data_IF_610335277578
#
_entry.id   IF_610335277578
#
_cell.length_a   1.000
_cell.length_b   1.000
_cell.length_c   1.000
_cell.angle_alpha   90.00
_cell.angle_beta   90.00
_cell.angle_gamma   90.00
#
_symmetry.space_group_name_H-M   'P 1'
#
loop_
_entity.id
_entity.type
_entity.pdbx_description
1 polymer ?
#
# COMPACT_ATOMS: atom_id res chain seq x y z
N UNK A 1 20.68 -0.09 -18.85
CA UNK A 1 19.73 0.48 -17.73
C UNK A 1 19.46 -0.37 -16.79
N UNK A 2 20.28 -0.78 -15.71
CA UNK A 2 19.18 -1.58 -14.65
C UNK A 2 18.10 -1.04 -14.45
N UNK A 3 16.97 -1.82 -14.44
CA UNK A 3 15.46 -1.98 -14.36
C UNK A 3 15.28 -2.48 -13.19
N UNK A 4 16.02 -1.99 -11.97
CA UNK A 4 15.90 -1.62 -10.59
C UNK A 4 14.81 -1.69 -10.31
N UNK A 5 14.25 -3.20 -9.57
CA UNK A 5 12.39 -3.54 -8.56
C UNK A 5 12.63 -2.21 -7.49
N UNK A 6 11.65 -1.36 -8.05
CA UNK A 6 11.43 -0.51 -6.61
C UNK A 6 9.68 -0.24 -6.69
N UNK A 7 9.43 0.39 -5.43
CA UNK A 7 7.82 0.45 -5.28
C UNK A 7 7.06 0.80 -6.69
N UNK A 8 7.25 1.94 -7.36
CA UNK A 8 6.15 1.80 -8.17
C UNK A 8 6.18 1.00 -9.52
N UNK A 9 7.67 0.61 -9.89
CA UNK A 9 7.83 -0.39 -10.60
C UNK A 9 7.07 -1.97 -10.59
N UNK A 10 6.84 -2.37 -8.97
CA UNK A 10 6.46 -3.75 -8.45
C UNK A 10 5.40 -3.36 -8.02
N UNK A 11 4.23 -1.81 -8.13
CA UNK A 11 3.04 -1.84 -8.55
C UNK A 11 2.69 -1.71 -9.60
N UNK A 12 3.38 -1.43 -10.55
CA UNK A 12 3.23 -1.39 -11.81
C UNK A 12 3.07 -3.06 -12.48
N UNK A 13 4.09 -3.85 -12.14
CA UNK A 13 3.58 -4.91 -12.96
C UNK A 13 2.70 -5.75 -12.47
N UNK A 14 1.83 -5.40 -11.37
CA UNK A 14 0.92 -5.72 -11.08
C UNK A 14 -0.38 -5.06 -12.08
N UNK A 15 -0.59 -4.13 -12.60
CA UNK A 15 -1.44 -3.31 -13.70
C UNK A 15 -2.11 -5.04 -14.64
N UNK A 16 -3.29 -4.97 -14.39
CA UNK A 16 -4.03 -5.73 -15.43
C UNK A 16 -4.24 -7.16 -15.17
N UNK A 17 -3.54 -7.47 -14.01
CA UNK A 17 -3.99 -8.56 -13.33
C UNK A 17 -5.05 -8.70 -13.04
N UNK A 18 -6.37 -9.59 -13.20
CA UNK A 18 -7.55 -10.11 -13.00
C UNK A 18 -7.28 -10.88 -11.39
N UNK A 19 -6.55 -11.77 -11.03
CA UNK A 19 -6.71 -12.83 -10.14
C UNK A 19 -4.91 -12.52 -9.73
N UNK A 20 -5.10 -12.61 -8.33
CA UNK A 20 -3.95 -12.83 -7.63
C UNK A 20 -3.21 -14.25 -7.59
N UNK A 21 -2.39 -14.87 -8.26
CA UNK A 21 -1.57 -16.21 -7.35
C UNK A 21 -0.84 -15.91 -6.21
N UNK A 22 -0.59 -17.21 -5.80
CA UNK A 22 0.87 -16.91 -4.71
C UNK A 22 2.03 -15.85 -4.78
N UNK A 23 2.27 -15.96 -6.05
CA UNK A 23 3.61 -15.33 -6.27
C UNK A 23 3.26 -13.84 -6.71
N UNK A 24 2.04 -13.33 -7.35
CA UNK A 24 1.37 -12.05 -7.10
C UNK A 24 1.55 -11.19 -5.74
N UNK A 25 0.77 -12.31 -5.32
CA UNK A 25 0.33 -12.42 -3.54
C UNK A 25 1.84 -11.81 -2.48
N UNK A 26 2.49 -12.44 -2.87
CA UNK A 26 3.95 -11.83 -2.48
C UNK A 26 4.80 -10.55 -2.49
N UNK A 27 4.61 -10.56 -3.96
CA UNK A 27 4.67 -9.13 -4.55
C UNK A 27 3.77 -7.88 -3.84
N UNK A 28 2.51 -7.90 -3.88
CA UNK A 28 1.39 -7.25 -2.80
C UNK A 28 2.18 -7.21 -1.36
N UNK A 29 2.39 -8.35 -0.65
CA UNK A 29 3.07 -8.44 0.36
C UNK A 29 4.22 -7.37 0.55
N UNK A 30 4.88 -7.47 -0.34
CA UNK A 30 6.10 -6.55 -0.49
C UNK A 30 5.96 -5.43 -0.20
N UNK A 31 4.91 -5.08 -1.21
CA UNK A 31 4.49 -3.34 -1.83
C UNK A 31 3.70 -2.98 0.17
N UNK A 32 2.89 -3.75 0.83
CA UNK A 32 2.41 -3.31 1.88
C UNK A 32 3.78 -3.06 2.95
N UNK A 33 4.31 -3.73 3.35
CA UNK A 33 5.85 -4.14 3.85
C UNK A 33 6.45 -2.54 3.88
N UNK A 34 6.68 -2.13 2.79
CA UNK A 34 7.19 -0.84 2.03
C UNK A 34 6.02 -0.19 2.19
N UNK A 35 4.99 0.07 2.08
CA UNK A 35 4.10 0.89 1.98
C UNK A 35 4.28 1.78 3.68
N UNK A 36 3.93 0.51 5.05
CA UNK A 36 4.69 1.11 5.97
C UNK A 36 5.93 2.16 6.38
N UNK A 37 6.66 1.74 5.15
CA UNK A 37 7.99 2.99 5.44
C UNK A 37 8.10 4.25 4.83
N UNK A 38 7.15 4.07 3.21
CA UNK A 38 6.59 5.01 2.66
C UNK A 38 5.99 6.48 3.45
N UNK A 39 4.76 5.60 3.97
CA UNK A 39 4.02 6.44 4.77
C UNK A 39 4.96 7.24 6.01
N UNK A 40 5.99 6.17 6.66
CA UNK A 40 6.57 6.97 7.60
C UNK A 40 7.62 7.82 7.25
N UNK A 41 8.21 7.62 5.96
CA UNK A 41 8.90 8.28 5.30
C UNK A 41 8.19 9.69 4.72
N UNK A 42 7.25 9.94 4.35
CA UNK A 42 6.38 10.90 4.37
C UNK A 42 6.31 11.72 5.70
N UNK A 43 6.17 11.18 6.47
CA UNK A 43 5.39 11.62 8.08
C UNK A 43 7.06 12.54 8.71
N UNK A 44 8.34 12.13 8.12
CA UNK A 44 8.87 12.81 8.88
C UNK A 44 9.75 13.69 7.72
N UNK A 45 9.23 13.67 6.20
CA UNK A 45 9.27 15.02 5.41
C UNK A 45 8.54 16.22 5.62
N UNK A 46 6.81 15.60 5.90
CA UNK A 46 5.76 16.55 6.27
C UNK A 46 6.30 17.34 7.06
N UNK A 47 6.68 18.80 7.04
CA UNK A 47 6.42 19.97 8.19
C UNK A 47 5.01 20.21 8.50
N UNK A 48 4.66 19.29 9.01
CA UNK A 48 3.47 19.66 9.93
C UNK A 48 3.30 18.49 10.81
N UNK A 49 2.92 18.49 11.83
CA UNK A 49 2.51 18.09 13.30
C UNK A 49 1.33 16.67 12.59
N UNK A 50 0.28 17.59 12.59
CA UNK A 50 -1.24 16.90 12.06
C UNK A 50 -1.21 16.42 11.08
N UNK A 51 -0.29 16.68 10.03
CA UNK A 51 0.21 15.63 8.68
C UNK A 51 0.88 14.32 8.87
N UNK A 52 1.54 14.56 9.44
CA UNK A 52 2.44 13.30 9.97
C UNK A 52 1.68 12.22 11.02
N UNK A 53 0.83 13.08 11.82
CA UNK A 53 0.15 12.08 12.46
C UNK A 53 -0.83 10.99 12.03
N UNK A 54 -1.42 11.77 10.90
CA UNK A 54 -2.48 11.36 9.69
C UNK A 54 -1.38 9.93 8.99
N UNK A 55 -0.41 10.36 8.50
CA UNK A 55 0.71 9.71 8.07
C UNK A 55 0.90 8.42 8.63
N UNK A 56 1.14 8.63 9.59
CA UNK A 56 1.54 7.29 10.81
C UNK A 56 0.53 6.33 10.90
N UNK A 57 -0.81 6.81 10.83
CA UNK A 57 -1.62 6.14 11.04
C UNK A 57 -2.07 5.23 9.86
N UNK A 58 -1.79 5.97 8.60
CA UNK A 58 -1.76 4.71 7.95
C UNK A 58 -0.70 3.50 7.82
N UNK A 59 0.52 4.41 7.88
CA UNK A 59 1.54 3.22 8.06
C UNK A 59 1.31 2.22 8.82
N UNK A 60 1.01 2.19 9.95
CA UNK A 60 0.50 1.06 10.91
C UNK A 60 -0.60 0.15 10.23
N UNK A 61 -1.63 0.62 9.75
CA UNK A 61 -2.23 0.08 8.92
C UNK A 61 -1.86 -0.93 7.97
N UNK A 62 -0.72 -0.22 6.99
CA UNK A 62 -0.30 -1.13 5.72
C UNK A 62 0.59 -2.13 6.44
N UNK A 63 1.04 -2.41 7.39
CA UNK A 63 1.41 -3.89 8.03
C UNK A 63 0.36 -4.19 8.56
N UNK A 64 -1.19 -4.29 8.64
CA UNK A 64 -2.38 -4.74 8.94
C UNK A 64 -2.85 -5.71 7.47
N UNK A 65 -1.99 -5.18 6.52
CA UNK A 65 -2.93 -5.28 4.82
C UNK A 65 -1.89 -6.92 4.62
N UNK A 66 -0.30 -6.45 5.09
CA UNK A 66 0.58 -7.49 4.94
C UNK A 66 0.23 -8.93 5.57
N UNK A 67 -0.28 -8.57 6.84
CA UNK A 67 -0.46 -9.49 7.58
C UNK A 67 -1.83 -10.49 7.31
N UNK A 68 -2.86 -9.67 6.59
CA UNK A 68 -3.96 -10.56 5.96
C UNK A 68 -3.83 -10.74 4.65
N UNK A 69 -2.70 -10.54 4.03
CA UNK A 69 -1.65 -11.05 2.28
C UNK A 69 -1.22 -12.50 2.88
N UNK A 70 -0.42 -12.34 4.01
CA UNK A 70 0.56 -13.81 4.77
C UNK A 70 -0.93 -14.53 4.79
N UNK A 71 -1.53 -14.47 5.61
CA UNK A 71 -2.95 -15.30 5.22
C UNK A 71 -3.63 -15.90 4.52
N UNK A 72 -3.78 -15.03 3.37
CA UNK A 72 -4.41 -15.15 2.22
C UNK A 72 -3.69 -16.13 1.36
N UNK A 73 -2.16 -15.67 1.86
CA UNK A 73 -1.15 -16.74 0.81
C UNK A 73 -0.75 -18.07 1.47
N UNK A 74 -1.28 -18.21 3.01
CA UNK A 74 -1.28 -19.65 3.65
C UNK A 74 -2.13 -20.45 3.42
N UNK A 75 -3.65 -19.90 3.26
CA UNK A 75 -4.72 -20.56 2.55
C UNK A 75 -4.87 -20.74 0.97
N UNK A 76 -4.22 -20.13 0.20
CA UNK A 76 -3.99 -20.93 -1.55
C UNK A 76 -2.74 -21.49 -1.03
N UNK A 77 -1.82 -21.99 -0.45
CA UNK A 77 -0.97 -22.99 -0.32
C UNK A 77 -1.51 -24.38 0.17
N UNK A 78 -2.48 -24.29 1.35
CA UNK A 78 -2.99 -24.97 2.15
C UNK A 78 -1.61 -25.44 3.34
N UNK A 79 -1.17 -24.58 3.71
CA UNK A 79 -0.36 -24.85 4.84
C UNK A 79 0.16 -23.25 5.20
N UNK A 80 0.39 -22.94 6.44
CA UNK A 80 1.57 -21.85 6.80
C UNK A 80 2.36 -21.58 6.11
N UNK A 81 2.09 -20.13 5.46
CA UNK A 81 3.46 -19.41 4.93
C UNK A 81 3.67 -17.96 5.70
N UNK A 82 5.22 -18.02 6.15
CA UNK A 82 6.02 -17.03 6.76
C UNK A 82 6.65 -16.14 5.97
N UNK A 83 6.94 -15.08 5.55
CA UNK A 83 7.60 -14.69 4.62
C UNK A 83 9.25 -13.85 5.10
N UNK A 84 10.10 -14.50 3.82
CA UNK A 84 11.57 -14.82 4.43
C UNK A 84 12.22 -13.39 4.70
N UNK A 85 13.54 -13.51 4.87
CA UNK A 85 14.09 -12.18 4.57
C UNK A 85 14.29 -11.23 3.19
N UNK A 86 14.01 -12.05 2.36
CA UNK A 86 14.07 -11.23 1.07
C UNK A 86 12.44 -10.77 0.23
N UNK A 87 11.13 -11.05 1.32
CA UNK A 87 10.48 -10.76 1.23
C UNK A 87 9.66 -9.85 2.02
N UNK A 88 10.37 -9.89 3.52
CA UNK A 88 10.27 -8.32 4.34
C UNK A 88 11.65 -7.03 3.83
N UNK A 89 12.51 -7.16 2.83
CA UNK A 89 13.01 -6.62 1.76
C UNK A 89 11.67 -5.38 1.83
N UNK A 90 12.53 -3.96 1.67
CA UNK A 90 12.31 -3.23 1.60
C UNK A 90 12.32 -2.89 0.35
N UNK A 91 10.97 -2.50 -0.85
CA UNK A 91 11.68 -1.83 -2.10
C UNK A 91 12.07 -0.59 -1.77
N UNK A 92 13.49 0.04 -2.70
CA UNK A 92 13.66 1.40 -2.64
C UNK A 92 12.42 1.82 -3.42
N UNK A 93 12.02 3.51 -2.59
CA UNK A 93 11.41 4.49 -2.87
C UNK A 93 11.94 5.42 -2.89
N UNK A 94 11.41 6.33 -4.71
CA UNK A 94 12.37 7.31 -4.94
C UNK A 94 11.01 8.49 -4.27
N UNK A 95 11.37 9.00 -3.05
CA UNK A 95 10.31 10.04 -2.78
C UNK A 95 11.59 11.37 -2.74
N UNK A 96 10.56 12.42 -3.66
CA UNK A 96 11.60 13.97 -3.49
C UNK A 96 11.44 14.31 -2.39
N UNK A 97 12.69 14.98 -1.32
CA UNK A 97 13.41 15.82 -0.72
C UNK A 97 12.16 16.58 0.28
N UNK A 98 11.16 17.68 -0.79
CA UNK A 98 10.12 18.12 -0.30
C UNK A 98 8.93 17.38 -0.67
N UNK A 99 7.92 17.10 0.42
CA UNK A 99 6.87 16.82 0.19
C UNK A 99 6.13 17.94 -0.02
N UNK A 100 5.28 17.97 -0.97
CA UNK A 100 4.10 19.33 -1.56
C UNK A 100 2.90 18.42 -2.00
N UNK A 101 1.73 19.34 -1.86
CA UNK A 101 0.14 19.39 -2.37
C UNK A 101 0.19 18.36 -3.33
N UNK A 102 0.80 18.63 -3.81
CA UNK A 102 0.88 18.14 -5.65
C UNK A 102 1.11 16.67 -5.63
N UNK A 103 2.52 16.34 -4.80
CA UNK A 103 2.48 14.65 -4.51
C UNK A 103 1.43 14.54 -3.84
N UNK A 104 0.96 14.67 -3.06
CA UNK A 104 -0.64 14.21 -1.98
C UNK A 104 -1.58 13.79 -2.64
N UNK A 105 -1.98 14.57 -4.14
CA UNK A 105 -3.24 14.28 -4.67
C UNK A 105 -2.66 13.38 -5.72
N UNK A 106 -1.22 12.80 -6.05
CA UNK A 106 -0.85 11.76 -6.74
C UNK A 106 -1.26 10.40 -5.49
N UNK A 107 -0.85 10.64 -4.56
CA UNK A 107 -1.05 9.77 -3.05
C UNK A 107 -2.37 9.18 -3.10
N UNK A 108 -3.36 10.17 -2.78
CA UNK A 108 -4.71 9.48 -2.81
C UNK A 108 -5.42 9.03 -3.89
N UNK A 109 -4.80 9.34 -4.97
CA UNK A 109 -5.38 8.67 -6.13
C UNK A 109 -4.95 7.39 -5.77
N UNK A 110 -3.35 7.22 -5.78
CA UNK A 110 -2.70 5.44 -5.48
C UNK A 110 -4.01 4.90 -4.47
N UNK A 111 -3.77 5.76 -3.48
CA UNK A 111 -4.94 4.85 -2.23
C UNK A 111 -6.27 4.45 -3.13
N UNK A 112 -7.10 5.42 -3.78
CA UNK A 112 -8.45 4.99 -4.41
C UNK A 112 -8.20 3.82 -5.58
N UNK A 113 -6.51 3.89 -6.09
CA UNK A 113 -6.65 3.16 -6.93
C UNK A 113 -6.17 1.57 -6.55
N UNK A 114 -5.58 1.55 -4.83
CA UNK A 114 -5.29 0.44 -3.95
C UNK A 114 -6.70 -0.60 -3.92
N UNK A 115 -7.18 0.45 -3.18
CA UNK A 115 -9.21 -0.11 -2.86
C UNK A 115 -9.47 -0.75 -4.66
N UNK A 116 -9.24 -0.12 -5.44
CA UNK A 116 -9.94 -0.38 -6.42
C UNK A 116 -9.46 -1.65 -6.94
N UNK A 117 -8.20 -1.89 -6.86
CA UNK A 117 -7.15 -3.11 -7.37
C UNK A 117 -7.54 -4.01 -6.31
N UNK A 118 -7.71 -4.04 -4.90
CA UNK A 118 -8.26 -5.62 -3.89
C UNK A 118 -9.74 -5.60 -4.43
N UNK A 119 -10.45 -4.52 -4.64
CA UNK A 119 -11.78 -4.83 -4.82
C UNK A 119 -12.04 -6.01 -5.96
N UNK A 120 -10.88 -5.32 -7.02
CA UNK A 120 -11.28 -6.37 -8.59
C UNK A 120 -10.37 -7.57 -7.91
N UNK A 121 -9.32 -8.01 -7.61
CA UNK A 121 -9.11 -9.14 -7.25
C UNK A 121 -10.15 -9.86 -6.48
N UNK A 122 -10.77 -9.19 -5.65
CA UNK A 122 -11.68 -10.02 -4.50
C UNK A 122 -12.53 -10.42 -5.60
N UNK A 123 -13.24 -9.71 -6.55
CA UNK A 123 -14.33 -9.94 -7.45
C UNK A 123 -13.97 -11.85 -8.18
N UNK A 124 -12.84 -11.62 -8.27
CA UNK A 124 -12.04 -12.69 -8.99
C UNK A 124 -11.48 -14.18 -8.08
N UNK A 125 -11.68 -14.00 -6.82
CA UNK A 125 -10.80 -15.18 -6.29
C UNK A 125 -12.25 -15.75 -6.14
N UNK A 126 -11.64 -17.25 -5.97
CA UNK A 126 -12.97 -18.58 -5.55
C UNK A 126 -13.01 -18.45 -4.53
N UNK A 127 -11.80 -18.53 -3.38
CA UNK A 127 -12.05 -18.90 -1.83
C UNK A 127 -12.36 -17.62 -0.97
N UNK A 128 -13.80 -18.33 -0.56
CA UNK A 128 -14.18 -16.57 0.12
C UNK A 128 -13.67 -16.48 1.28
N UNK A 129 -12.94 -16.96 1.76
CA UNK A 129 -11.97 -16.26 3.00
C UNK A 129 -10.82 -15.42 2.70
N UNK A 130 -9.86 -15.87 1.58
CA UNK A 130 -9.32 -14.79 0.88
C UNK A 130 -10.08 -13.38 0.44
N UNK A 131 -10.77 -14.01 -0.51
CA UNK A 131 -11.85 -12.93 -0.79
C UNK A 131 -11.91 -11.97 0.59
N UNK A 132 -12.67 -12.55 1.33
CA UNK A 132 -12.75 -11.48 2.52
C UNK A 132 -12.18 -10.83 3.15
N UNK A 133 -10.74 -11.24 2.96
CA UNK A 133 -9.58 -10.62 3.47
C UNK A 133 -9.20 -9.90 2.36
N UNK A 134 -9.17 -9.76 1.21
CA UNK A 134 -8.90 -8.79 0.20
C UNK A 134 -9.56 -7.66 -0.17
N UNK A 135 -10.72 -7.67 0.17
CA UNK A 135 -11.97 -6.42 0.65
C UNK A 135 -11.55 -5.86 1.77
N UNK A 136 -11.62 -6.57 2.96
CA UNK A 136 -10.89 -5.93 4.31
C UNK A 136 -9.67 -4.75 4.09
N UNK A 137 -8.74 -5.30 2.77
CA UNK A 137 -7.30 -4.59 2.88
C UNK A 137 -7.98 -3.02 1.69
N UNK A 138 -8.83 -3.44 0.47
CA UNK A 138 -9.24 -2.23 0.03
C UNK A 138 -10.15 -1.54 0.75
N UNK A 139 -10.92 -1.71 1.60
CA UNK A 139 -11.47 -0.88 2.54
C UNK A 139 -10.98 -0.24 3.61
N UNK A 140 -9.88 -0.58 3.73
CA UNK A 140 -8.86 0.53 4.63
C UNK A 140 -7.89 1.27 3.81
N UNK A 141 -7.70 0.76 2.46
CA UNK A 141 -7.00 1.88 1.44
C UNK A 141 -7.78 3.04 1.29
N UNK A 142 -9.25 2.53 1.17
CA UNK A 142 -10.34 3.71 1.15
C UNK A 142 -9.87 5.03 2.15
N UNK A 143 -9.93 4.19 3.76
CA UNK A 143 -9.55 5.12 4.59
C UNK A 143 -8.57 5.78 4.57
N UNK A 144 -7.33 5.43 4.12
CA UNK A 144 -6.05 5.75 3.86
C UNK A 144 -5.67 7.42 2.39
N UNK A 145 -6.98 6.75 1.64
CA UNK A 145 -6.75 7.98 0.92
C UNK A 145 -7.60 8.98 1.50
N UNK A 146 -8.74 8.83 2.55
CA UNK A 146 -8.94 10.09 3.11
C UNK A 146 -8.45 10.58 3.98
N UNK A 147 -7.17 10.17 4.54
CA UNK A 147 -6.26 10.77 5.25
C UNK A 147 -4.85 11.39 4.31
N UNK A 148 -4.53 11.03 3.39
CA UNK A 148 -4.14 11.58 2.62
C UNK A 148 -5.16 12.83 2.02
N UNK A 149 -5.89 12.91 1.80
CA UNK A 149 -7.19 13.86 1.58
C UNK A 149 -6.56 15.24 2.56
N UNK A 150 -6.80 14.94 3.57
CA UNK A 150 -6.56 15.59 5.07
C UNK A 150 -5.75 16.37 4.78
N UNK A 151 -4.15 15.54 4.58
CA UNK A 151 -2.80 15.44 4.70
C UNK A 151 -2.97 16.69 3.30
N UNK A 152 -3.35 16.47 2.35
CA UNK A 152 -3.29 17.46 1.26
C UNK A 152 -4.03 18.57 1.36
N UNK A 153 -5.33 19.15 2.12
CA UNK A 153 -5.58 20.11 2.66
C UNK A 153 -4.72 21.02 3.42
N UNK A 154 -4.36 20.02 4.16
CA UNK A 154 -3.76 20.95 5.08
C UNK A 154 -2.19 21.73 4.93
N UNK A 155 -1.64 21.11 3.38
CA UNK A 155 -0.44 21.75 2.73
C UNK A 155 -1.12 23.12 2.05
N UNK A 156 -2.38 22.66 1.55
CA UNK A 156 -3.11 23.95 0.34
C UNK A 156 -3.22 24.81 1.28
N UNK A 157 -3.52 24.50 2.56
CA UNK A 157 -3.90 25.81 3.43
C UNK A 157 -2.63 26.56 3.73
N UNK A 158 -1.01 26.12 4.00
CA UNK A 158 -0.21 26.20 4.74
C UNK A 158 0.59 27.56 3.30
N UNK A 159 -0.13 26.95 2.55
CA UNK A 159 0.77 27.35 0.85
C UNK A 159 0.02 28.44 0.31
N UNK A 160 -1.55 28.88 0.98
CA UNK A 160 -2.19 30.41 0.86
C UNK A 160 -1.62 31.24 1.46
#
# INVERSE_FOLDING_TARGET
MSTEVNFYTASAALAGKEYLDVASMKVVYQLEVSGEVFYNLLAERVNNAEAAELLRKNAVEERGHARRLARAISLKLGSEWEATAAEEEVLSIPLPDVVTADLFAGIVQGEINGDAGYQHWADHEPDEEVERLLRLNGREETIHAGRAQQVLEILQKAAS
#
